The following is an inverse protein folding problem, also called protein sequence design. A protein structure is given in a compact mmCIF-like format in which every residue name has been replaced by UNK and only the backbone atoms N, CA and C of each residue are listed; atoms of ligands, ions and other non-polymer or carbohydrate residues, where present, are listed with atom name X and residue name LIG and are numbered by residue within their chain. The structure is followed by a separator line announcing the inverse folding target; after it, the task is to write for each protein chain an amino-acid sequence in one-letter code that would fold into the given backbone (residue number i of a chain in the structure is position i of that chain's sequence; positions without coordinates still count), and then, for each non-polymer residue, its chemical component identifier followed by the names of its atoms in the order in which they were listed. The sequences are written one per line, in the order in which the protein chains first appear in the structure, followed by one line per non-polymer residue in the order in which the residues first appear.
data_IF_219828475410
#
_entry.id   IF_219828475410
#
_cell.length_a   1.000
_cell.length_b   1.000
_cell.length_c   1.000
_cell.angle_alpha   90.00
_cell.angle_beta   90.00
_cell.angle_gamma   90.00
#
_symmetry.space_group_name_H-M   'P 1'
#
loop_
_entity.id
_entity.type
_entity.pdbx_description
1 polymer ?
#
# COMPACT_ATOMS: atom_id res chain seq x y z
N UNK A 1 7.95 27.50 4.46
CA UNK A 1 8.32 26.07 5.13
C UNK A 1 7.30 24.99 4.31
N UNK A 2 7.73 24.41 3.06
CA UNK A 2 7.01 23.44 2.43
C UNK A 2 6.37 22.18 4.01
N UNK A 3 5.22 22.33 3.93
CA UNK A 3 4.61 21.86 5.14
C UNK A 3 4.03 20.27 4.12
N UNK A 4 4.13 19.20 5.51
CA UNK A 4 3.43 17.95 4.67
C UNK A 4 2.17 18.09 4.69
N UNK A 5 1.46 18.97 4.17
CA UNK A 5 0.19 19.59 4.01
C UNK A 5 -0.47 18.87 2.49
N UNK A 6 -1.72 18.21 2.21
CA UNK A 6 -2.04 18.03 0.93
C UNK A 6 -2.79 19.27 0.62
N UNK A 7 -2.53 20.30 1.37
CA UNK A 7 -3.13 21.65 0.82
C UNK A 7 -2.18 22.39 0.84
N UNK A 8 -1.43 22.29 -0.41
CA UNK A 8 -0.19 22.78 -0.96
C UNK A 8 -1.10 24.45 -1.74
N UNK A 9 -0.79 25.49 -1.75
CA UNK A 9 -1.04 26.28 -2.89
C UNK A 9 -1.05 26.02 -4.77
N UNK A 10 -2.08 25.72 -5.47
CA UNK A 10 -1.89 25.55 -6.64
C UNK A 10 -1.04 26.45 -7.69
N UNK A 11 0.08 25.66 -8.07
CA UNK A 11 0.45 26.18 -9.20
C UNK A 11 -0.48 26.40 -10.52
N UNK A 12 -0.45 27.66 -10.92
CA UNK A 12 -1.16 28.34 -12.16
C UNK A 12 -0.35 27.28 -13.34
N UNK A 13 0.50 27.36 -13.55
CA UNK A 13 1.32 26.43 -14.74
C UNK A 13 0.48 25.06 -14.64
N UNK A 14 0.60 24.52 -13.52
CA UNK A 14 0.13 22.93 -13.19
C UNK A 14 -1.42 23.44 -13.32
N UNK A 15 -2.22 23.90 -13.44
CA UNK A 15 -3.73 24.08 -13.34
C UNK A 15 -4.11 24.21 -14.78
N UNK A 16 -3.23 24.80 -15.81
CA UNK A 16 -3.62 25.16 -16.70
C UNK A 16 -2.89 24.12 -17.81
N UNK A 17 -1.57 23.28 -17.22
CA UNK A 17 -1.48 22.00 -17.99
C UNK A 17 -2.48 21.10 -17.79
N UNK A 18 -3.44 20.76 -16.84
CA UNK A 18 -3.81 19.85 -16.54
C UNK A 18 -5.91 20.48 -17.14
N UNK A 19 -6.22 21.58 -17.57
CA UNK A 19 -6.94 21.87 -17.82
C UNK A 19 -8.19 22.44 -16.40
N UNK A 20 -7.51 22.23 -15.78
CA UNK A 20 -8.19 22.59 -14.23
C UNK A 20 -9.01 23.93 -13.93
N UNK A 21 -8.27 24.67 -14.93
CA UNK A 21 -8.92 26.59 -14.30
C UNK A 21 -10.19 26.67 -14.50
N UNK A 22 -10.96 26.30 -16.20
CA UNK A 22 -11.95 27.28 -16.60
C UNK A 22 -13.24 26.17 -16.04
N UNK A 23 -12.77 24.39 -15.36
CA UNK A 23 -13.91 23.68 -15.42
C UNK A 23 -13.87 22.98 -13.94
N UNK A 24 -13.34 23.88 -13.13
CA UNK A 24 -13.22 23.19 -11.32
C UNK A 24 -13.78 24.26 -10.73
N UNK A 25 -14.02 24.09 -9.26
CA UNK A 25 -14.83 25.21 -8.21
C UNK A 25 -14.09 24.23 -7.18
N UNK A 26 -14.03 25.45 -6.51
CA UNK A 26 -12.67 25.77 -5.44
C UNK A 26 -13.96 25.94 -4.26
N UNK A 27 -13.52 24.81 -3.02
CA UNK A 27 -14.46 24.48 -1.99
C UNK A 27 -13.39 24.59 -1.02
N UNK A 28 -13.82 24.97 0.81
CA UNK A 28 -13.18 24.82 1.76
C UNK A 28 -13.55 23.25 2.25
N UNK A 29 -12.58 22.22 2.74
CA UNK A 29 -12.44 21.39 3.80
C UNK A 29 -12.04 21.28 4.29
N UNK A 30 -12.68 20.85 5.60
CA UNK A 30 -12.09 20.94 7.67
C UNK A 30 -10.68 20.03 7.29
N UNK A 31 -9.37 20.96 7.28
CA UNK A 31 -8.34 19.86 7.35
C UNK A 31 -7.89 19.39 9.01
N UNK A 32 -8.70 20.08 10.07
CA UNK A 32 -8.09 19.93 11.53
C UNK A 32 -9.91 19.63 12.57
N UNK A 33 -9.51 19.21 13.48
CA UNK A 33 -10.22 19.03 14.65
C UNK A 33 -10.25 20.43 15.43
N UNK A 34 -9.90 21.25 15.09
CA UNK A 34 -9.25 22.93 15.22
C UNK A 34 -10.75 23.72 14.36
N UNK A 35 -10.90 22.79 13.02
CA UNK A 35 -12.20 23.78 12.58
C UNK A 35 -11.49 24.48 11.27
N UNK A 36 -10.01 24.37 11.15
CA UNK A 36 -9.18 24.85 10.04
C UNK A 36 -9.35 24.77 8.98
N UNK A 37 -9.74 25.40 7.92
CA UNK A 37 -10.73 25.47 6.69
C UNK A 37 -9.68 25.57 5.42
N UNK A 38 -9.45 24.75 4.46
CA UNK A 38 -8.51 24.95 3.71
C UNK A 38 -8.88 24.17 1.99
N UNK A 39 -8.32 24.91 1.09
CA UNK A 39 -9.00 24.84 -0.32
C UNK A 39 -8.74 23.84 -1.34
N UNK A 40 -9.24 22.88 -1.27
CA UNK A 40 -9.47 22.25 -2.25
C UNK A 40 -10.51 22.20 -3.84
N UNK A 41 -9.67 21.79 -5.34
CA UNK A 41 -10.58 21.95 -6.11
C UNK A 41 -10.99 20.71 -6.50
N UNK A 42 -12.72 20.65 -6.73
CA UNK A 42 -13.20 20.00 -7.32
C UNK A 42 -13.89 19.97 -8.90
N UNK A 43 -13.75 19.23 -9.74
CA UNK A 43 -14.26 19.21 -11.23
C UNK A 43 -15.24 17.39 -11.19
N UNK A 44 -15.79 17.94 -12.14
CA UNK A 44 -16.97 17.04 -12.92
C UNK A 44 -16.00 16.28 -14.07
N UNK A 45 -14.97 16.39 -14.45
CA UNK A 45 -14.54 15.62 -15.18
C UNK A 45 -13.15 14.41 -14.85
N UNK A 46 -13.58 13.38 -14.98
CA UNK A 46 -13.70 11.88 -15.07
C UNK A 46 -11.90 12.49 -15.42
N UNK A 47 -11.61 12.68 -16.73
CA UNK A 47 -10.92 12.25 -17.19
C UNK A 47 -9.38 12.97 -16.81
N UNK A 48 -9.59 14.37 -16.32
CA UNK A 48 -8.35 15.19 -16.17
C UNK A 48 -8.11 14.78 -14.80
N UNK A 49 -8.52 14.09 -13.43
CA UNK A 49 -8.59 13.17 -12.59
C UNK A 49 -7.74 11.61 -12.51
N UNK A 50 -8.21 10.83 -13.39
CA UNK A 50 -7.86 9.87 -13.86
C UNK A 50 -6.18 9.93 -14.42
N UNK A 51 -6.06 11.26 -15.36
CA UNK A 51 -4.66 11.63 -15.80
C UNK A 51 -4.03 12.15 -14.54
N UNK A 52 -4.07 12.81 -13.92
CA UNK A 52 -3.09 12.88 -12.43
C UNK A 52 -2.97 11.75 -11.91
N UNK A 53 -3.84 11.03 -11.41
CA UNK A 53 -4.10 9.71 -10.73
C UNK A 53 -3.40 8.80 -11.22
N UNK A 54 -3.17 8.70 -12.70
CA UNK A 54 -2.77 7.32 -13.61
C UNK A 54 -0.60 7.97 -13.21
N UNK A 55 -0.43 9.49 -13.46
CA UNK A 55 0.59 9.97 -13.62
C UNK A 55 1.48 9.74 -11.87
N UNK A 56 0.91 9.95 -11.41
CA UNK A 56 1.24 9.64 -9.67
C UNK A 56 1.41 8.14 -8.86
N UNK A 57 0.61 7.33 -10.05
CA UNK A 57 1.33 5.79 -9.37
C UNK A 57 1.60 5.35 -10.75
N UNK A 58 2.11 5.83 -11.57
CA UNK A 58 2.99 5.67 -12.58
C UNK A 58 4.56 5.38 -12.31
N UNK A 59 5.61 3.96 -11.86
CA UNK A 59 6.75 4.49 -11.66
C UNK A 59 7.27 4.11 -13.14
N UNK A 60 8.03 5.40 -12.74
CA UNK A 60 9.49 5.65 -13.78
C UNK A 60 10.38 5.03 -13.99
N UNK A 61 10.99 4.88 -12.52
CA UNK A 61 12.56 3.77 -12.93
C UNK A 61 12.57 2.71 -11.84
N UNK A 62 12.98 1.73 -12.20
CA UNK A 62 13.06 1.00 -11.24
C UNK A 62 14.62 0.51 -10.60
N UNK A 63 15.43 1.39 -10.31
CA UNK A 63 16.45 1.31 -9.56
C UNK A 63 16.86 2.84 -9.32
N UNK A 64 17.43 3.33 -7.84
CA UNK A 64 17.86 4.28 -7.39
C UNK A 64 19.09 4.36 -7.74
N UNK A 65 19.67 5.16 -9.00
CA UNK A 65 21.29 5.33 -9.33
C UNK A 65 21.76 6.71 -9.07
N UNK A 66 20.73 7.73 -9.28
CA UNK A 66 21.49 9.26 -9.59
C UNK A 66 21.03 9.91 -8.38
N UNK A 67 19.75 9.60 -7.81
CA UNK A 67 18.68 10.61 -6.66
C UNK A 67 19.05 10.58 -5.48
N UNK A 68 18.84 11.86 -4.70
CA UNK A 68 19.79 12.05 -3.64
C UNK A 68 18.36 12.69 -2.71
N UNK A 69 17.07 12.89 -2.89
CA UNK A 69 16.33 13.47 -2.32
C UNK A 69 15.17 12.86 -2.70
N UNK A 70 14.47 11.49 -1.77
CA UNK A 70 13.18 11.55 -1.96
C UNK A 70 12.28 12.62 -0.82
N UNK A 71 11.09 12.42 -1.45
CA UNK A 71 9.98 12.63 -1.20
C UNK A 71 8.60 11.75 -1.10
N UNK A 72 8.47 11.75 0.13
CA UNK A 72 7.15 10.18 0.39
C UNK A 72 5.51 10.74 0.28
N UNK A 73 5.19 10.38 -0.69
CA UNK A 73 3.08 10.70 -0.77
C UNK A 73 2.69 10.48 0.75
N UNK A 74 1.86 11.33 0.98
CA UNK A 74 1.10 11.36 2.38
C UNK A 74 0.29 9.88 2.20
N UNK A 75 -0.19 8.96 3.05
CA UNK A 75 -0.76 7.81 3.36
C UNK A 75 -0.32 6.49 2.74
N UNK A 76 0.95 6.55 2.46
CA UNK A 76 2.18 5.16 2.17
C UNK A 76 1.33 4.33 3.02
N UNK A 77 1.27 3.28 2.77
CA UNK A 77 0.63 1.71 3.57
C UNK A 77 2.22 1.05 4.10
N UNK A 78 2.96 1.73 3.65
CA UNK A 78 3.92 0.96 4.93
C UNK A 78 4.47 1.99 5.77
N UNK A 79 5.33 1.95 6.39
CA UNK A 79 5.83 2.76 7.96
C UNK A 79 7.00 3.85 6.88
N UNK A 80 6.82 5.22 7.43
CA UNK A 80 7.88 6.05 7.16
C UNK A 80 9.49 5.72 7.66
N UNK A 81 9.80 4.63 8.59
CA UNK A 81 10.86 4.62 9.27
C UNK A 81 11.41 3.40 7.96
N UNK A 82 10.50 2.66 7.70
CA UNK A 82 11.11 1.40 6.89
C UNK A 82 11.69 1.95 5.34
N UNK A 83 10.92 2.73 5.19
CA UNK A 83 10.71 3.33 3.77
C UNK A 83 12.34 4.45 3.72
N UNK A 84 12.40 5.21 4.91
CA UNK A 84 13.61 5.92 5.59
C UNK A 84 14.86 4.99 5.45
N UNK A 85 14.93 3.79 5.94
CA UNK A 85 16.09 2.85 6.08
C UNK A 85 16.21 2.15 4.76
N UNK A 86 15.38 1.74 3.70
CA UNK A 86 15.86 1.31 2.85
C UNK A 86 16.41 2.56 1.50
N UNK A 87 15.93 3.85 1.78
CA UNK A 87 16.24 4.93 1.23
C UNK A 87 17.50 5.27 1.58
N UNK A 88 17.92 4.94 2.51
CA UNK A 88 19.46 5.92 3.49
C UNK A 88 20.50 4.32 3.11
N UNK A 89 19.90 3.30 2.68
CA UNK A 89 20.90 2.31 1.70
C UNK A 89 21.14 2.66 0.27
N UNK A 90 20.22 3.08 -0.04
CA UNK A 90 20.43 3.63 -1.23
C UNK A 90 21.06 5.15 -1.66
N UNK A 91 21.65 5.73 -0.42
CA UNK A 91 22.21 6.53 -0.43
C UNK A 91 21.30 8.51 -0.65
N UNK A 92 20.11 7.89 -0.31
CA UNK A 92 19.01 8.52 -0.82
C UNK A 92 18.32 9.07 0.88
N UNK A 93 18.33 10.90 0.70
CA UNK A 93 17.59 11.45 1.94
C UNK A 93 16.38 11.89 1.90
N UNK A 94 15.49 11.40 2.95
CA UNK A 94 13.85 11.90 2.84
C UNK A 94 14.04 13.08 3.07
N UNK A 95 13.20 14.04 2.31
CA UNK A 95 12.83 15.61 2.26
C UNK A 95 11.42 15.83 2.70
N UNK A 96 10.54 16.32 3.33
CA UNK A 96 9.41 16.66 3.48
C UNK A 96 8.97 18.06 2.67
N UNK A 97 10.02 18.74 1.59
CA UNK A 97 9.87 19.58 0.61
C UNK A 97 9.85 18.98 -0.71
N UNK A 98 8.45 18.62 -1.23
CA UNK A 98 8.41 18.07 -2.42
C UNK A 98 9.04 19.05 -3.37
N UNK A 99 8.68 20.32 -3.09
CA UNK A 99 10.26 21.20 -4.33
C UNK A 99 11.39 20.75 -4.76
N UNK A 100 11.83 20.45 -3.77
CA UNK A 100 13.89 19.80 -3.52
C UNK A 100 13.76 18.38 -3.70
N UNK A 101 12.90 17.71 -4.01
CA UNK A 101 12.65 16.20 -4.22
C UNK A 101 13.46 16.41 -5.56
N UNK A 102 14.77 15.02 -5.62
CA UNK A 102 14.27 14.24 -6.99
C UNK A 102 14.26 13.18 -7.52
N UNK A 103 13.18 12.33 -6.24
CA UNK A 103 12.95 11.31 -6.29
C UNK A 103 11.62 11.18 -5.41
N UNK A 104 10.28 10.96 -6.08
CA UNK A 104 8.91 10.61 -5.50
C UNK A 104 8.76 9.17 -5.59
N UNK A 105 8.70 9.06 -4.22
CA UNK A 105 8.33 7.40 -3.30
C UNK A 105 7.03 7.57 -3.55
N UNK A 106 6.17 6.63 -4.25
CA UNK A 106 4.44 6.68 -4.66
C UNK A 106 3.93 5.47 -4.01
N UNK A 107 2.50 5.23 -4.17
CA UNK A 107 1.99 4.13 -4.09
C UNK A 107 0.17 4.34 -4.67
N UNK A 108 -0.93 2.71 -4.31
CA UNK A 108 -1.52 2.14 -5.60
C UNK A 108 -2.64 3.31 -4.34
N UNK A 109 -2.30 3.47 -2.91
CA UNK A 109 -3.42 4.22 -1.94
C UNK A 109 -3.77 6.11 -1.91
N UNK A 110 -3.56 6.49 -2.85
CA UNK A 110 -3.62 8.25 -3.25
C UNK A 110 -5.24 8.45 -3.43
N UNK A 111 -6.23 7.54 -3.99
CA UNK A 111 -7.24 7.91 -3.67
C UNK A 111 -8.11 7.33 -2.61
N UNK A 112 -9.47 7.73 -2.37
CA UNK A 112 -10.39 7.16 -1.66
C UNK A 112 -11.72 7.63 -2.16
N UNK A 113 -13.23 6.63 -2.54
CA UNK A 113 -14.23 6.89 -2.04
C UNK A 113 -14.71 7.69 -0.61
N UNK A 114 -15.40 8.77 -0.86
CA UNK A 114 -16.31 8.95 0.24
C UNK A 114 -17.85 9.49 -0.29
N UNK A 115 -18.55 9.32 0.70
CA UNK A 115 -19.93 9.27 0.21
C UNK A 115 -21.26 10.14 1.39
N UNK A 116 -21.74 10.73 1.34
CA UNK A 116 -23.04 11.00 2.19
C UNK A 116 -22.49 12.10 3.39
N UNK A 117 -21.80 12.54 3.35
CA UNK A 117 -20.74 13.70 4.60
C UNK A 117 -19.72 12.55 5.11
N UNK A 118 -19.23 11.59 4.72
CA UNK A 118 -18.24 11.06 5.50
C UNK A 118 -17.23 11.45 5.95
N UNK A 119 -16.33 11.74 6.94
CA UNK A 119 -14.82 12.52 7.19
C UNK A 119 -13.88 12.55 5.98
N UNK A 120 -13.66 13.79 5.04
CA UNK A 120 -12.39 13.86 4.27
C UNK A 120 -11.51 13.79 4.63
N UNK A 121 -10.19 12.63 4.85
CA UNK A 121 -9.05 12.52 5.02
C UNK A 121 -7.92 13.58 4.52
N UNK A 122 -7.48 14.84 5.44
CA UNK A 122 -6.13 15.37 5.64
C UNK A 122 -5.07 14.55 4.76
N UNK A 123 -5.08 13.39 4.59
CA UNK A 123 -3.68 12.88 3.97
C UNK A 123 -4.24 12.22 2.87
N UNK A 124 -5.18 12.47 1.89
CA UNK A 124 -5.63 11.68 1.12
C UNK A 124 -5.45 12.53 -0.13
N UNK A 125 -4.58 12.41 -1.09
CA UNK A 125 -4.59 13.15 -1.99
C UNK A 125 -5.35 13.72 -2.98
N UNK A 126 -5.92 12.75 -3.44
CA UNK A 126 -7.49 13.12 -4.27
C UNK A 126 -8.68 12.21 -3.49
N UNK A 127 -10.08 12.12 -4.10
CA UNK A 127 -10.90 11.47 -3.63
C UNK A 127 -12.27 11.47 -4.68
N UNK A 128 -13.25 11.19 -4.73
CA UNK A 128 -14.31 10.92 -5.20
C UNK A 128 -15.13 11.05 -3.97
N UNK A 129 -15.96 12.42 -4.40
CA UNK A 129 -17.12 12.39 -3.00
C UNK A 129 -18.49 12.58 -4.17
N UNK A 130 -19.42 11.50 -3.14
CA UNK A 130 -20.88 11.69 -3.68
C UNK A 130 -21.79 12.07 -2.43
N UNK A 131 -22.73 13.05 -3.11
CA UNK A 131 -23.77 13.15 -1.98
C UNK A 131 -23.29 14.15 -0.60
N UNK A 132 -22.47 15.09 -1.11
CA UNK A 132 -22.03 16.01 -0.17
C UNK A 132 -23.16 17.85 -0.14
N UNK A 133 -23.35 17.75 1.10
CA UNK A 133 -24.18 19.18 1.43
C UNK A 133 -22.85 20.25 1.57
N UNK A 134 -23.18 21.66 0.58
CA UNK A 134 -21.86 22.83 0.67
C UNK A 134 -22.90 23.59 1.16
N UNK A 135 -22.08 24.56 2.29
CA UNK A 135 -23.12 25.73 2.71
C UNK A 135 -21.97 26.53 2.77
N UNK A 136 -22.39 28.64 2.94
CA UNK A 136 -21.55 29.33 2.81
C UNK A 136 -21.80 29.84 4.05
N UNK A 137 -22.67 29.54 5.10
CA UNK A 137 -23.54 30.46 6.36
C UNK A 137 -22.40 29.71 7.36
N UNK A 138 -21.60 30.47 7.87
CA UNK A 138 -20.56 29.83 8.55
C UNK A 138 -20.82 30.50 10.17
N UNK A 139 -21.78 30.64 10.57
CA UNK A 139 -22.46 31.62 11.58
C UNK A 139 -22.00 31.26 13.15
N UNK A 140 -21.17 29.87 13.10
CA UNK A 140 -20.27 29.48 14.58
C UNK A 140 -19.25 28.73 14.60
N UNK A 141 -18.14 28.86 12.92
CA UNK A 141 -17.04 28.33 12.79
C UNK A 141 -16.22 29.49 12.28
N UNK A 142 -15.17 30.33 13.17
CA UNK A 142 -14.74 31.39 12.61
C UNK A 142 -13.73 31.30 11.70
N UNK A 143 -13.31 30.02 11.48
CA UNK A 143 -12.51 29.80 10.29
C UNK A 143 -13.20 29.92 9.44
N UNK A 144 -14.21 29.15 8.97
CA UNK A 144 -15.21 29.17 7.70
C UNK A 144 -15.55 30.63 7.38
N UNK A 145 -16.03 31.22 8.34
CA UNK A 145 -16.87 33.03 8.32
C UNK A 145 -15.63 33.49 7.54
N UNK A 146 -14.04 33.23 7.88
CA UNK A 146 -13.08 34.13 7.51
C UNK A 146 -13.13 33.86 5.81
N UNK A 147 -12.87 32.45 5.82
CA UNK A 147 -12.68 31.77 4.30
C UNK A 147 -13.30 31.88 3.45
N UNK A 148 -14.87 32.14 4.10
CA UNK A 148 -15.72 32.57 3.11
C UNK A 148 -16.02 34.21 2.56
N UNK A 149 -15.14 34.47 3.56
CA UNK A 149 -15.23 35.90 3.66
C UNK A 149 -14.32 36.55 2.48
N UNK A 150 -13.10 35.97 2.53
CA UNK A 150 -11.79 35.90 1.59
C UNK A 150 -12.07 35.37 0.12
N UNK A 151 -12.41 34.46 0.09
CA UNK A 151 -12.91 33.54 -0.98
C UNK A 151 -14.13 33.68 -1.95
N UNK A 152 -15.09 33.38 -0.92
CA UNK A 152 -16.70 33.37 -1.51
C UNK A 152 -16.66 31.96 -1.95
N UNK A 153 -15.65 31.32 -1.95
CA UNK A 153 -16.23 29.78 -2.15
C UNK A 153 -17.07 29.17 -0.54
N UNK A 154 -17.88 28.08 -1.29
CA UNK A 154 -19.08 26.90 -0.18
C UNK A 154 -17.53 26.02 0.90
N UNK A 155 -18.18 25.65 1.83
CA UNK A 155 -17.48 24.83 2.34
C UNK A 155 -18.29 23.48 2.19
N UNK A 156 -17.55 22.41 2.44
CA UNK A 156 -17.97 20.93 2.06
C UNK A 156 -18.38 20.71 3.35
N UNK A 157 -19.52 19.93 3.93
CA UNK A 157 -20.05 20.01 5.35
C UNK A 157 -19.74 17.94 4.95
N UNK A 158 -18.40 18.30 6.04
CA UNK A 158 -18.16 16.50 6.37
C UNK A 158 -18.21 16.18 7.85
N UNK A 159 -18.57 14.93 8.33
CA UNK A 159 -18.17 14.60 9.47
C UNK A 159 -17.17 15.50 10.81
N UNK A 160 -16.11 16.07 10.26
CA UNK A 160 -15.37 17.11 11.18
C UNK A 160 -16.12 18.23 11.36
N UNK A 161 -16.67 18.81 10.31
CA UNK A 161 -17.95 20.09 10.10
C UNK A 161 -18.95 20.10 11.11
N UNK A 162 -19.15 18.65 10.91
CA UNK A 162 -20.56 18.22 12.02
C UNK A 162 -19.82 18.74 13.47
N UNK A 163 -19.23 18.03 13.70
CA UNK A 163 -18.12 18.36 15.35
C UNK A 163 -18.70 19.95 15.89
N UNK A 164 -18.41 20.45 14.62
CA UNK A 164 -19.51 21.92 15.23
C UNK A 164 -20.39 22.43 15.11
N UNK A 165 -21.15 22.24 14.52
CA UNK A 165 -22.81 22.88 14.23
C UNK A 165 -23.91 21.30 13.46
N UNK A 166 -24.84 20.83 13.79
CA UNK A 166 -25.48 20.31 13.24
C UNK A 166 -26.06 21.07 11.73
N UNK A 167 -25.84 19.60 10.86
CA UNK A 167 -26.80 19.86 9.31
C UNK A 167 -28.07 20.18 9.63
N UNK A 168 -29.01 20.12 10.30
CA UNK A 168 -30.48 21.32 10.52
C UNK A 168 -30.49 22.71 10.54
N UNK A 169 -29.18 23.06 11.09
CA UNK A 169 -28.51 24.18 11.00
C UNK A 169 -27.76 25.41 10.26
N UNK A 170 -27.32 24.73 8.79
CA UNK A 170 -26.70 25.31 8.03
C UNK A 170 -27.94 25.32 6.76
N UNK A 171 -27.29 26.33 6.56
CA UNK A 171 -28.44 26.76 4.87
C UNK A 171 -27.53 26.05 4.03
N UNK A 172 -28.15 25.10 3.16
CA UNK A 172 -27.70 24.49 1.62
C UNK A 172 -27.30 25.27 1.00
N UNK A 173 -26.10 25.68 0.35
CA UNK A 173 -26.10 26.68 -0.74
C UNK A 173 -25.66 25.50 -1.94
N UNK A 174 -25.41 25.02 -2.22
CA UNK A 174 -25.63 23.71 -3.24
C UNK A 174 -25.61 22.08 -2.88
N UNK A 175 -25.54 21.14 -3.61
CA UNK A 175 -25.18 19.77 -3.18
C UNK A 175 -24.16 19.23 -4.53
N UNK A 176 -23.58 18.98 -3.67
CA UNK A 176 -22.59 17.98 -4.76
C UNK A 176 -23.07 16.39 -5.12
N UNK A 177 -23.65 16.15 -6.02
CA UNK A 177 -24.00 14.62 -6.27
C UNK A 177 -22.41 13.84 -6.33
N UNK A 178 -21.44 14.40 -7.68
CA UNK A 178 -20.82 13.15 -8.06
C UNK A 178 -19.83 14.21 -8.24
N UNK A 179 -18.53 14.33 -7.82
CA UNK A 179 -17.33 15.34 -8.07
C UNK A 179 -16.04 14.81 -7.48
N UNK A 180 -15.13 14.98 -8.16
CA UNK A 180 -13.76 14.52 -7.94
C UNK A 180 -12.79 15.68 -7.59
N UNK A 181 -12.42 15.84 -5.85
CA UNK A 181 -11.71 16.15 -5.48
C UNK A 181 -10.31 15.91 -6.05
N UNK A 182 -9.67 17.10 -6.21
CA UNK A 182 -7.76 17.16 -6.84
C UNK A 182 -7.42 17.89 -5.18
N UNK A 183 -6.02 17.34 -4.23
CA UNK A 183 -5.66 18.41 -3.61
C UNK A 183 -4.11 19.34 -4.21
N UNK A 184 -3.90 20.30 -4.08
CA UNK A 184 -2.84 20.87 -4.29
C UNK A 184 -1.87 20.18 -4.68
N UNK A 185 -1.45 19.62 -3.39
CA UNK A 185 -0.08 18.53 -3.69
C UNK A 185 0.15 17.70 -4.54
N UNK A 186 -1.35 17.41 -5.16
CA UNK A 186 -1.69 16.28 -6.19
C UNK A 186 -1.33 16.63 -7.41
N UNK A 187 -2.22 17.99 -7.84
CA UNK A 187 -2.03 19.15 -8.88
C UNK A 187 -0.01 19.13 -9.45
N UNK A 188 0.84 19.52 -8.22
CA UNK A 188 1.73 20.08 -8.38
C UNK A 188 2.91 19.34 -8.58
N UNK A 189 2.60 17.89 -8.14
CA UNK A 189 3.48 16.65 -8.17
C UNK A 189 3.47 15.90 -9.73
N UNK A 190 1.86 15.78 -9.91
CA UNK A 190 1.72 15.41 -10.91
C UNK A 190 2.48 16.37 -12.23
N UNK A 191 2.04 17.49 -12.11
CA UNK A 191 2.83 18.44 -13.39
C UNK A 191 4.39 17.95 -13.34
N UNK A 192 4.73 18.25 -11.74
CA UNK A 192 6.46 17.99 -12.20
C UNK A 192 7.17 16.46 -12.68
N UNK A 193 5.99 15.74 -12.31
CA UNK A 193 6.43 14.33 -12.98
C UNK A 193 6.00 14.54 -14.82
N UNK A 194 5.15 14.74 -15.29
CA UNK A 194 5.20 15.19 -16.33
C UNK A 194 5.99 15.96 -17.05
N UNK A 195 6.46 16.98 -16.71
CA UNK A 195 7.35 18.41 -17.20
C UNK A 195 8.49 18.03 -16.95
N UNK A 196 8.73 17.75 -15.98
CA UNK A 196 10.32 18.04 -14.82
C UNK A 196 11.00 16.82 -15.78
N UNK A 197 10.60 15.55 -15.50
CA UNK A 197 11.24 14.54 -15.44
C UNK A 197 11.59 13.84 -14.12
N UNK A 198 10.67 14.43 -13.08
CA UNK A 198 11.18 13.71 -11.83
C UNK A 198 10.73 12.46 -11.42
N UNK A 199 12.08 11.93 -11.31
CA UNK A 199 11.88 10.11 -11.12
C UNK A 199 10.32 9.86 -9.96
N UNK A 200 10.02 8.73 -10.46
CA UNK A 200 8.87 7.97 -9.61
C UNK A 200 9.22 6.42 -9.82
N UNK A 201 9.09 5.98 -8.06
CA UNK A 201 9.50 4.79 -7.76
C UNK A 201 8.58 4.09 -6.60
N UNK A 202 8.11 2.91 -7.20
CA UNK A 202 6.91 2.26 -6.07
C UNK A 202 7.50 2.84 -4.66
N UNK A 203 6.05 2.49 -3.51
CA UNK A 203 7.00 1.95 -2.37
C UNK A 203 7.43 0.52 -2.47
N UNK A 204 6.55 -0.15 -2.90
CA UNK A 204 7.04 -1.87 -2.82
C UNK A 204 8.83 -1.87 -3.73
N UNK A 205 8.47 -1.30 -5.31
CA UNK A 205 10.10 -1.67 -5.31
C UNK A 205 11.09 -0.57 -4.69
N UNK A 206 11.32 -0.05 -3.95
CA UNK A 206 12.17 0.53 -3.14
C UNK A 206 12.32 -0.34 -2.01
N UNK A 207 11.46 -0.76 -1.06
CA UNK A 207 11.54 -2.27 -0.34
C UNK A 207 12.15 -3.58 -1.19
N UNK A 208 11.82 -3.78 -2.65
CA UNK A 208 12.18 -4.93 -3.36
C UNK A 208 13.56 -4.91 -3.39
N UNK A 209 14.28 -3.54 -3.92
CA UNK A 209 15.56 -2.70 -4.34
C UNK A 209 16.90 -3.19 -2.62
N UNK A 210 16.04 -2.99 -1.73
CA UNK A 210 16.95 -2.46 -0.48
C UNK A 210 17.67 -4.26 -0.39
N UNK A 211 18.73 -4.08 0.46
CA UNK A 211 19.32 -5.40 0.46
C UNK A 211 19.26 -6.16 1.86
N UNK A 212 18.18 -5.27 2.27
CA UNK A 212 17.37 -6.19 4.20
C UNK A 212 16.83 -6.99 3.67
N UNK A 213 15.98 -7.32 2.56
CA UNK A 213 15.55 -8.65 2.24
C UNK A 213 15.91 -9.84 2.89
N UNK A 214 15.89 -10.56 3.28
CA UNK A 214 16.35 -11.56 4.27
C UNK A 214 15.77 -12.93 3.36
N UNK A 215 16.33 -14.11 2.79
CA UNK A 215 15.78 -15.13 2.37
C UNK A 215 15.42 -16.37 3.55
N UNK A 216 14.06 -16.24 3.05
CA UNK A 216 13.34 -17.11 4.36
C UNK A 216 14.52 -18.73 4.45
N UNK A 217 14.66 -19.16 5.88
CA UNK A 217 15.34 -20.80 6.05
C UNK A 217 14.48 -21.31 6.29
N UNK A 218 14.70 -22.50 6.56
CA UNK A 218 13.97 -23.51 7.74
C UNK A 218 14.26 -22.90 9.20
N UNK A 219 15.36 -22.39 10.19
CA UNK A 219 15.63 -21.95 11.52
C UNK A 219 14.97 -20.54 11.66
N UNK A 220 14.75 -19.47 10.39
CA UNK A 220 14.17 -18.80 10.72
C UNK A 220 12.08 -18.97 10.60
N UNK A 221 11.66 -20.06 10.31
CA UNK A 221 11.04 -20.32 10.16
C UNK A 221 10.05 -20.82 11.59
N UNK A 222 11.03 -21.79 11.94
CA UNK A 222 10.78 -22.20 13.92
C UNK A 222 11.34 -20.82 14.90
N UNK A 223 11.84 -20.11 14.33
CA UNK A 223 11.77 -18.81 15.44
C UNK A 223 10.95 -17.82 15.33
N UNK A 224 10.45 -17.41 13.65
CA UNK A 224 9.56 -16.42 13.79
C UNK A 224 8.02 -17.37 14.56
N UNK A 225 8.06 -18.55 13.76
CA UNK A 225 6.95 -19.32 14.29
C UNK A 225 6.76 -18.93 16.24
N UNK A 226 8.19 -19.34 17.01
CA UNK A 226 8.31 -19.29 18.47
C UNK A 226 7.89 -17.76 18.64
N UNK A 227 8.36 -16.81 17.87
CA UNK A 227 8.17 -15.15 18.60
C UNK A 227 6.73 -14.76 18.61
N UNK A 228 5.96 -15.23 16.96
CA UNK A 228 5.08 -14.58 16.75
C UNK A 228 4.02 -15.16 17.82
N UNK A 229 3.74 -16.90 18.23
CA UNK A 229 3.18 -17.47 18.90
C UNK A 229 3.19 -17.22 20.16
N UNK A 230 4.38 -16.65 20.96
CA UNK A 230 4.36 -16.39 22.15
C UNK A 230 3.59 -15.84 23.13
N UNK A 231 3.60 -16.00 24.41
CA UNK A 231 2.79 -14.91 25.08
C UNK A 231 3.58 -13.62 25.70
N UNK A 232 4.90 -14.07 25.18
CA UNK A 232 5.60 -12.45 25.70
C UNK A 232 5.75 -11.36 24.77
N UNK A 233 5.09 -10.33 24.61
CA UNK A 233 4.70 -9.40 24.08
C UNK A 233 5.93 -8.55 23.36
N UNK A 234 6.99 -9.09 23.84
CA UNK A 234 8.56 -8.42 23.52
C UNK A 234 9.05 -9.60 22.19
N UNK A 235 8.60 -11.01 22.71
CA UNK A 235 9.13 -11.49 21.92
C UNK A 235 8.30 -11.16 20.15
N UNK A 236 6.50 -10.95 20.58
CA UNK A 236 6.22 -10.75 19.35
C UNK A 236 6.11 -10.01 18.21
N UNK A 237 6.82 -8.82 19.43
CA UNK A 237 7.25 -7.39 18.72
C UNK A 237 8.54 -7.41 17.80
N UNK A 238 9.32 -8.00 18.56
CA UNK A 238 10.86 -8.81 17.57
C UNK A 238 10.26 -9.81 16.42
N UNK A 239 9.46 -10.22 16.36
CA UNK A 239 8.82 -11.21 15.00
C UNK A 239 8.36 -10.12 14.00
N UNK A 240 7.75 -9.08 15.07
CA UNK A 240 6.17 -8.12 13.94
C UNK A 240 7.59 -7.04 13.56
N UNK A 241 8.81 -7.35 13.72
CA UNK A 241 9.86 -6.32 13.00
C UNK A 241 10.72 -6.79 11.79
N UNK A 242 10.83 -8.49 12.08
CA UNK A 242 11.42 -9.47 11.07
C UNK A 242 10.11 -9.73 10.35
N UNK A 243 9.23 -10.04 10.54
CA UNK A 243 8.20 -10.72 9.07
C UNK A 243 8.03 -9.68 8.13
N UNK A 244 8.04 -8.17 7.95
CA UNK A 244 8.02 -7.79 6.57
C UNK A 244 9.57 -7.65 5.93
N UNK A 245 10.51 -7.78 6.59
CA UNK A 245 11.95 -7.76 5.74
C UNK A 245 11.99 -9.13 5.57
N UNK A 246 10.91 -10.17 5.33
CA UNK A 246 11.40 -11.41 4.57
C UNK A 246 11.03 -11.53 3.40
N UNK A 247 12.27 -11.96 2.43
CA UNK A 247 11.74 -12.08 0.62
C UNK A 247 10.51 -13.18 0.74
N UNK A 248 8.83 -12.70 0.37
CA UNK A 248 8.37 -13.46 0.12
C UNK A 248 8.27 -14.16 -1.07
N UNK A 249 9.49 -13.66 -2.42
CA UNK A 249 9.53 -13.75 -3.69
C UNK A 249 9.86 -15.07 -3.79
N UNK A 250 10.87 -15.58 -2.71
CA UNK A 250 11.89 -16.91 -3.00
C UNK A 250 10.93 -17.89 -1.55
N UNK A 251 11.53 -19.30 -1.74
CA UNK A 251 11.17 -20.60 -0.88
C UNK A 251 9.84 -20.34 -0.77
N UNK A 252 8.62 -20.37 -1.38
CA UNK A 252 7.06 -20.30 -0.95
C UNK A 252 7.01 -21.70 -0.42
N UNK A 253 7.67 -22.92 -0.15
CA UNK A 253 7.46 -24.08 -0.09
C UNK A 253 8.11 -23.74 1.91
N UNK A 254 8.74 -22.60 2.16
CA UNK A 254 8.82 -22.23 3.71
C UNK A 254 7.95 -20.73 4.06
N UNK A 255 7.30 -20.08 3.28
CA UNK A 255 6.63 -19.16 3.36
C UNK A 255 5.34 -19.72 3.69
N UNK A 256 5.07 -20.95 2.94
CA UNK A 256 3.58 -21.77 3.13
C UNK A 256 3.93 -22.24 4.68
N UNK A 257 4.59 -22.83 4.95
CA UNK A 257 5.09 -23.96 6.35
C UNK A 257 4.93 -22.86 7.89
N UNK A 258 5.21 -21.65 7.13
CA UNK A 258 5.29 -20.37 7.79
C UNK A 258 3.85 -19.71 8.31
N UNK A 259 3.02 -19.92 6.74
CA UNK A 259 2.00 -19.71 7.06
C UNK A 259 0.89 -20.46 8.15
N UNK A 260 1.31 -21.43 7.63
CA UNK A 260 0.47 -22.72 8.31
C UNK A 260 0.60 -22.25 9.84
N UNK A 261 1.62 -21.90 10.58
CA UNK A 261 2.01 -21.88 11.96
C UNK A 261 1.59 -20.32 12.45
N UNK A 262 1.65 -19.55 11.39
CA UNK A 262 1.68 -18.00 12.63
C UNK A 262 -0.07 -17.61 11.86
N UNK A 263 -0.75 -17.96 11.11
CA UNK A 263 -1.75 -17.34 10.44
C UNK A 263 -3.04 -16.80 11.81
N UNK A 264 -2.90 -17.86 12.75
CA UNK A 264 -4.11 -17.77 13.49
C UNK A 264 -3.38 -16.94 14.64
N UNK A 265 -1.83 -16.17 14.50
CA UNK A 265 -1.71 -15.15 15.28
C UNK A 265 -1.52 -13.33 14.58
N UNK A 266 -1.76 -13.81 13.98
CA UNK A 266 -1.55 -12.27 13.12
C UNK A 266 -2.29 -11.48 12.99
N UNK A 267 -3.72 -11.52 13.58
CA UNK A 267 -4.96 -10.83 14.07
C UNK A 267 -4.28 -9.61 15.42
N UNK A 268 -3.32 -10.35 16.15
CA UNK A 268 -2.44 -9.17 17.00
C UNK A 268 -1.43 -8.61 16.69
N UNK A 269 -1.23 -8.31 15.38
CA UNK A 269 -0.45 -7.41 14.44
C UNK A 269 -1.24 -6.40 14.10
N UNK A 270 -3.03 -6.49 14.15
CA UNK A 270 -3.68 -5.52 13.14
C UNK A 270 -3.86 -3.98 13.51
N UNK A 271 -2.75 -3.85 14.27
CA UNK A 271 -2.07 -2.16 14.45
C UNK A 271 -1.22 -2.32 13.88
N UNK A 272 -0.15 -2.94 13.18
CA UNK A 272 1.02 -2.74 12.98
C UNK A 272 0.83 -2.88 11.53
N UNK A 273 1.06 -1.55 11.06
CA UNK A 273 0.93 -1.33 9.73
C UNK A 273 1.92 -2.25 8.53
N UNK A 274 3.26 -2.58 8.60
CA UNK A 274 4.20 -3.18 8.16
C UNK A 274 3.76 -4.50 7.98
N UNK A 275 3.40 -5.23 9.22
CA UNK A 275 2.90 -6.50 9.28
C UNK A 275 1.50 -6.34 8.27
N UNK A 276 0.25 -5.26 8.29
CA UNK A 276 -0.53 -5.48 7.61
C UNK A 276 -0.49 -5.49 6.28
N UNK A 277 0.92 -4.97 5.68
CA UNK A 277 1.04 -4.09 4.55
C UNK A 277 1.83 -5.80 3.70
N UNK A 278 2.80 -6.29 4.55
CA UNK A 278 3.57 -7.62 4.37
C UNK A 278 2.38 -8.92 4.07
N UNK A 279 1.30 -8.87 5.01
CA UNK A 279 0.63 -9.85 5.24
C UNK A 279 -0.95 -9.80 3.29
N UNK A 280 -0.54 -8.99 3.09
CA UNK A 280 -0.88 -8.51 2.14
C UNK A 280 -0.45 -9.14 0.61
N UNK A 281 0.40 -7.94 1.08
CA UNK A 281 1.95 -8.53 -0.59
C UNK A 281 2.13 -9.82 -0.47
N UNK A 282 2.68 -10.49 0.24
CA UNK A 282 3.43 -11.79 0.61
C UNK A 282 1.95 -12.77 0.31
N UNK A 283 0.90 -12.57 0.43
CA UNK A 283 -0.51 -13.15 0.23
C UNK A 283 -0.60 -14.56 1.29
N UNK A 284 0.52 -14.50 2.41
CA UNK A 284 0.55 -15.42 3.64
C UNK A 284 -1.12 -15.92 3.89
N UNK A 285 -1.94 -14.99 4.07
CA UNK A 285 -2.99 -15.61 4.23
C UNK A 285 -3.97 -16.91 3.32
N UNK A 286 -3.80 -16.94 2.29
CA UNK A 286 -4.20 -17.58 1.45
C UNK A 286 -3.21 -18.60 1.32
N UNK A 287 -2.05 -18.48 1.39
CA UNK A 287 -1.23 -19.50 1.73
C UNK A 287 -1.47 -20.69 3.00
N UNK A 288 -2.33 -19.85 4.07
CA UNK A 288 -2.45 -20.68 5.25
C UNK A 288 -3.44 -21.90 4.91
N UNK A 289 -4.36 -21.60 3.85
CA UNK A 289 -5.84 -21.57 3.67
C UNK A 289 -5.61 -23.28 2.65
N UNK A 290 -3.98 -22.73 1.78
CA UNK A 290 -3.41 -24.12 1.05
C UNK A 290 -2.61 -25.44 1.82
N UNK A 291 -3.55 -26.39 1.19
CA UNK A 291 -3.47 -27.67 1.49
C UNK A 291 -2.26 -28.27 0.90
N UNK A 292 -0.99 -29.14 1.34
CA UNK A 292 0.57 -29.08 0.70
C UNK A 292 0.24 -29.76 -0.78
N UNK A 293 -1.13 -30.00 -1.12
CA UNK A 293 -1.11 -30.82 -2.72
C UNK A 293 -1.62 -29.13 -3.18
N UNK A 294 -2.60 -28.57 -2.99
CA UNK A 294 -2.98 -27.13 -3.32
C UNK A 294 -1.85 -26.70 -3.63
N UNK A 295 -0.84 -26.31 -2.76
CA UNK A 295 -0.03 -25.68 -2.46
C UNK A 295 1.06 -26.24 -4.04
N UNK A 296 1.24 -26.83 -4.27
CA UNK A 296 2.37 -27.86 -5.36
C UNK A 296 1.33 -27.26 -6.54
N UNK A 297 -0.01 -27.79 -6.52
CA UNK A 297 -1.09 -26.92 -8.01
C UNK A 297 -0.67 -25.55 -8.19
N UNK A 298 -0.89 -24.61 -7.18
CA UNK A 298 -0.80 -23.39 -7.47
C UNK A 298 0.54 -23.12 -7.86
N UNK A 299 1.85 -23.54 -7.54
CA UNK A 299 2.75 -23.22 -7.94
C UNK A 299 3.11 -23.73 -9.32
N UNK A 300 2.65 -24.70 -9.17
CA UNK A 300 3.08 -24.82 -10.65
C UNK A 300 2.45 -24.31 -11.90
N UNK A 301 1.10 -24.07 -11.46
CA UNK A 301 0.05 -23.39 -12.14
C UNK A 301 0.64 -21.53 -12.56
N UNK A 302 1.31 -21.07 -11.69
CA UNK A 302 2.28 -20.19 -11.40
C UNK A 302 3.15 -20.09 -11.87
N UNK A 303 3.83 -21.01 -12.52
CA UNK A 303 5.53 -21.53 -12.87
C UNK A 303 6.73 -21.30 -12.16
N UNK A 304 6.22 -21.19 -10.52
CA UNK A 304 6.96 -21.14 -9.69
C UNK A 304 7.42 -22.27 -8.61
N UNK A 305 6.69 -23.97 -9.48
CA UNK A 305 7.32 -24.92 -9.07
C UNK A 305 8.65 -25.38 -8.95
N UNK A 306 9.79 -25.27 -7.61
CA UNK A 306 10.84 -25.98 -7.72
C UNK A 306 11.17 -27.61 -7.29
N UNK A 307 12.41 -27.89 -7.87
CA UNK A 307 12.90 -29.10 -6.87
C UNK A 307 12.40 -28.96 -5.77
N UNK A 308 13.12 -28.32 -4.94
CA UNK A 308 13.47 -27.92 -3.22
C UNK A 308 11.84 -27.51 -2.97
N UNK A 309 10.98 -27.29 -3.46
CA UNK A 309 9.45 -26.88 -3.15
C UNK A 309 8.71 -28.20 -3.25
N UNK A 310 9.07 -28.47 -4.25
CA UNK A 310 8.23 -30.33 -4.49
C UNK A 310 8.41 -31.21 -3.60
N UNK A 311 9.95 -31.23 -2.92
CA UNK A 311 10.47 -32.19 -1.97
C UNK A 311 10.51 -31.57 -0.61
N UNK A 312 10.30 -30.76 -0.52
CA UNK A 312 9.46 -30.23 0.71
C UNK A 312 7.92 -30.90 0.79
N UNK A 313 7.02 -30.31 0.28
CA UNK A 313 5.87 -30.57 -0.02
C UNK A 313 5.30 -32.03 -0.09
N UNK A 314 5.92 -32.56 -1.07
CA UNK A 314 4.93 -34.17 -1.47
C UNK A 314 5.58 -35.30 -0.24
N UNK A 315 6.04 -35.00 0.89
CA UNK A 315 6.37 -35.76 1.66
C UNK A 315 4.93 -35.57 2.45
N UNK A 316 4.33 -34.49 2.61
CA UNK A 316 3.45 -34.18 3.39
C UNK A 316 2.06 -34.33 2.92
N UNK A 317 2.26 -34.17 1.54
CA UNK A 317 1.12 -34.89 0.93
C UNK A 317 0.99 -36.55 0.75
N UNK A 318 1.90 -36.61 1.06
CA UNK A 318 1.72 -38.22 1.27
C UNK A 318 1.59 -38.66 2.47
N UNK A 319 1.44 -37.55 3.84
CA UNK A 319 0.57 -37.99 4.88
C UNK A 319 -0.52 -37.84 5.37
N UNK A 320 -1.01 -36.74 4.31
CA UNK A 320 -2.88 -36.12 4.54
C UNK A 320 -3.26 -37.26 3.98
N UNK A 321 -2.95 -38.23 2.54
CA UNK A 321 -3.68 -39.11 2.17
C UNK A 321 -4.40 -39.74 2.95
N UNK A 322 -5.43 -40.13 3.24
CA UNK A 322 -6.23 -40.85 3.60
C UNK A 322 -7.07 -42.48 2.85
N UNK A 323 -6.83 -43.21 3.58
CA UNK A 323 -6.92 -44.94 2.97
C UNK A 323 -8.22 -45.36 4.42
N UNK A 324 -9.60 -45.59 3.79
CA UNK A 324 -10.58 -46.40 4.80
C UNK A 324 -10.30 -47.59 4.97
N UNK A 325 -10.05 -48.54 4.41
CA UNK A 325 -10.05 -50.15 3.85
C UNK A 325 -8.74 -50.66 4.60
N UNK A 326 -7.61 -49.86 4.98
CA UNK A 326 -6.13 -49.96 5.22
C UNK A 326 -5.92 -51.41 5.78
N UNK A 327 -7.14 -52.12 6.96
CA UNK A 327 -6.86 -53.44 7.33
C UNK A 327 -6.58 -54.43 6.33
N UNK A 328 -7.46 -54.14 5.26
CA UNK A 328 -7.61 -55.32 4.37
C UNK A 328 -7.37 -55.28 2.79
N UNK A 329 -6.51 -54.17 2.82
CA UNK A 329 -5.81 -53.54 1.75
C UNK A 329 -4.31 -52.97 1.45
N UNK A 330 -3.55 -53.63 0.96
CA UNK A 330 -2.02 -53.10 0.41
C UNK A 330 -2.06 -51.93 -0.77
N UNK A 331 -1.95 -50.63 -0.26
CA UNK A 331 -1.77 -49.77 -1.44
C UNK A 331 -0.47 -49.28 -1.66
N UNK A 332 -0.08 -49.01 -2.77
CA UNK A 332 1.31 -48.12 -3.38
C UNK A 332 0.77 -47.25 -3.87
N UNK A 333 1.50 -46.14 -3.35
CA UNK A 333 1.21 -44.91 -3.79
C UNK A 333 2.54 -44.61 -4.85
N UNK A 334 2.51 -43.76 -5.58
CA UNK A 334 3.38 -43.13 -6.58
C UNK A 334 3.09 -41.97 -6.88
N UNK A 335 4.19 -40.69 -7.59
CA UNK A 335 4.33 -39.74 -7.60
C UNK A 335 4.13 -39.77 -9.54
N UNK A 336 3.19 -39.36 -9.56
CA UNK A 336 2.81 -39.01 -11.24
C UNK A 336 4.13 -38.97 -12.53
N UNK A 337 3.78 -39.52 -13.36
CA UNK A 337 5.33 -39.09 -14.26
C UNK A 337 5.42 -38.03 -14.30
N UNK A 338 4.87 -36.99 -14.75
CA UNK A 338 5.01 -35.29 -14.78
C UNK A 338 5.70 -34.82 -13.70
N UNK A 339 5.71 -35.12 -12.54
CA UNK A 339 6.14 -34.40 -11.49
C UNK A 339 7.27 -35.55 -10.94
N UNK A 340 8.02 -36.43 -11.42
CA UNK A 340 9.10 -37.47 -10.96
C UNK A 340 10.51 -36.81 -11.53
N UNK A 341 10.24 -35.35 -12.58
CA UNK A 341 11.47 -34.49 -12.93
C UNK A 341 11.97 -33.77 -11.38
N UNK A 342 10.78 -33.28 -10.63
CA UNK A 342 11.53 -32.50 -9.05
C UNK A 342 12.22 -33.64 -8.36
N UNK A 343 11.96 -35.37 -8.22
CA UNK A 343 12.58 -36.20 -7.31
C UNK A 343 14.33 -36.40 -7.86
N UNK A 344 14.65 -35.57 -8.71
CA UNK A 344 15.70 -36.05 -8.90
C UNK A 344 17.08 -35.29 -9.07
N UNK A 345 17.65 -34.85 -8.17
CA UNK A 345 18.88 -33.91 -8.07
C UNK A 345 19.56 -34.25 -9.17
N UNK A 346 19.78 -33.50 -10.07
CA UNK A 346 20.92 -32.97 -11.15
C UNK A 346 22.12 -33.22 -10.45
N UNK A 347 22.69 -34.15 -10.54
CA UNK A 347 24.09 -34.34 -10.04
C UNK A 347 24.99 -33.54 -11.36
N UNK A 348 25.50 -31.79 -10.16
CA UNK A 348 26.39 -31.29 -11.33
C UNK A 348 27.76 -31.95 -11.58
N UNK A 349 28.16 -31.95 -12.87
CA UNK A 349 29.32 -33.02 -13.41
C UNK A 349 30.45 -32.55 -12.84
N UNK A 350 31.09 -33.30 -11.38
CA UNK A 350 32.40 -33.25 -11.43
C UNK A 350 33.40 -34.24 -12.65
N UNK A 351 33.42 -33.13 -13.82
CA UNK A 351 33.76 -33.87 -14.48
C UNK A 351 35.56 -33.95 -14.00
N UNK A 352 36.06 -34.84 -13.47
CA UNK A 352 36.96 -35.62 -13.12
C UNK A 352 37.80 -35.55 -14.66
N UNK A 353 38.43 -34.73 -14.84
CA UNK A 353 39.64 -34.71 -15.80
C UNK A 353 40.79 -35.92 -15.66
N UNK A 354 41.07 -36.70 -15.96
CA UNK A 354 42.22 -37.90 -16.10
C UNK A 354 43.17 -37.20 -16.94
#
# INVERSE_FOLDING_TARGET
MANKSIYQEYNQDALDHFGLDEHTSDYGVCSNSSGVIETIKCTEDVTSFENIKNILETETIKSITTEKRAFIIPKCPISGDRIKAALKEAGVVVTNDFTAADLVVTHHNVEKYYRNGDNIQSTILMGKLWNYDVFKDCRYMTSGREYVAETDNGIIYDDKVSEFFNSYNIDIHETMYESWMISGLAVNLAHRIDTEGLSVMEADSVLNSSATKTVLTEDMVELLTTQINSYNDEDQQLGAKILPTIDYTQNYHLLWDLAQKINGSLYKFNRNKDVKYWEKVSNIADHAYRSAEDMILWLEDNELLTIDSFRYLEPIVRKEIQIHNRNLYVFKVQVKPEYRKFLKRETNGVTKEN
#
